data_IF_651349747905
#
_entry.id   IF_651349747905
#
_cell.length_a   1.000
_cell.length_b   1.000
_cell.length_c   1.000
_cell.angle_alpha   90.00
_cell.angle_beta   90.00
_cell.angle_gamma   90.00
#
_symmetry.space_group_name_H-M   'P 1'
#
loop_
_entity.id
_entity.type
_entity.pdbx_description
1 polymer ?
#
# COMPACT_ATOMS: atom_id res chain seq x y z
N UNK A 1 0.82 26.49 -36.51
CA UNK A 1 1.28 25.32 -35.79
C UNK A 1 2.90 25.21 -36.69
N UNK A 2 3.82 25.82 -35.96
CA UNK A 2 4.99 25.59 -36.47
C UNK A 2 5.50 24.16 -36.38
N UNK A 3 6.53 24.29 -37.98
CA UNK A 3 7.46 22.85 -37.72
C UNK A 3 8.34 22.51 -36.74
N UNK A 4 7.40 22.60 -35.76
CA UNK A 4 8.85 22.49 -34.32
C UNK A 4 9.30 20.94 -35.04
N UNK A 5 10.25 20.41 -34.52
CA UNK A 5 11.41 19.48 -34.48
C UNK A 5 10.88 18.41 -33.20
N UNK A 6 10.16 17.26 -33.67
CA UNK A 6 9.61 16.59 -32.43
C UNK A 6 10.59 15.95 -31.53
N UNK A 7 11.87 15.83 -31.93
CA UNK A 7 12.98 15.62 -31.70
C UNK A 7 13.57 16.14 -30.92
N UNK A 8 13.85 17.57 -30.68
CA UNK A 8 13.36 18.37 -29.99
C UNK A 8 13.28 18.91 -28.28
N UNK A 9 11.63 18.87 -28.63
CA UNK A 9 10.92 18.20 -27.74
C UNK A 9 10.70 17.22 -26.82
N UNK A 10 11.14 15.80 -27.38
CA UNK A 10 11.15 14.48 -27.01
C UNK A 10 12.60 14.54 -26.23
N UNK A 11 14.01 15.21 -26.60
CA UNK A 11 14.96 15.72 -25.91
C UNK A 11 14.70 16.43 -24.60
N UNK A 12 14.30 17.74 -24.69
CA UNK A 12 13.85 18.78 -23.76
C UNK A 12 12.92 17.79 -22.73
N UNK A 13 11.76 17.17 -22.63
CA UNK A 13 11.48 16.01 -22.06
C UNK A 13 12.07 15.29 -21.29
N UNK A 14 13.39 14.67 -22.03
CA UNK A 14 14.00 13.84 -21.04
C UNK A 14 14.55 14.05 -20.05
N UNK A 15 15.53 15.55 -20.84
CA UNK A 15 16.13 16.51 -19.74
C UNK A 15 15.42 16.79 -18.50
N UNK A 16 14.56 17.43 -19.02
CA UNK A 16 13.25 17.56 -17.45
C UNK A 16 13.13 16.36 -16.74
N UNK A 17 12.93 15.13 -17.40
CA UNK A 17 12.68 14.01 -16.41
C UNK A 17 13.79 13.81 -15.54
N UNK A 18 15.00 14.35 -16.10
CA UNK A 18 15.95 13.76 -15.47
C UNK A 18 16.32 14.60 -14.16
N UNK A 19 16.26 15.88 -14.62
CA UNK A 19 15.87 16.77 -13.54
C UNK A 19 15.36 16.75 -12.66
N UNK A 20 14.10 16.31 -12.59
CA UNK A 20 12.89 15.99 -12.10
C UNK A 20 13.21 15.07 -10.71
N UNK A 21 13.97 13.90 -12.03
CA UNK A 21 14.40 12.55 -10.85
C UNK A 21 15.68 13.00 -10.13
N UNK A 22 16.65 13.87 -10.51
CA UNK A 22 17.57 14.29 -9.80
C UNK A 22 16.90 15.05 -8.41
N UNK A 23 16.26 15.52 -8.12
CA UNK A 23 15.43 16.82 -7.14
C UNK A 23 14.58 15.65 -6.91
N UNK A 24 14.04 14.83 -6.99
CA UNK A 24 13.06 13.69 -6.17
C UNK A 24 13.74 13.12 -5.34
N UNK A 25 14.84 12.11 -6.09
CA UNK A 25 16.19 11.38 -5.45
C UNK A 25 16.90 11.80 -4.01
N UNK A 26 17.52 13.43 -4.25
CA UNK A 26 17.75 14.17 -3.42
C UNK A 26 16.94 14.94 -2.08
N UNK A 27 15.75 14.56 -1.97
CA UNK A 27 14.70 15.30 -1.17
C UNK A 27 15.39 14.94 -0.29
N UNK A 28 15.14 15.62 0.71
CA UNK A 28 14.85 15.60 1.87
C UNK A 28 14.17 16.76 3.34
N UNK A 29 13.21 16.53 4.07
CA UNK A 29 12.36 16.98 3.85
C UNK A 29 13.19 18.45 4.97
N UNK A 30 13.86 17.74 6.27
CA UNK A 30 14.52 18.43 6.96
C UNK A 30 15.88 19.56 6.36
N UNK A 31 16.09 18.94 5.05
CA UNK A 31 17.58 19.56 4.89
C UNK A 31 17.30 19.88 3.04
N UNK A 32 17.39 21.43 3.09
CA UNK A 32 17.27 22.00 2.05
C UNK A 32 18.13 22.01 1.24
N UNK A 33 19.61 21.89 1.84
CA UNK A 33 20.58 22.29 1.35
C UNK A 33 21.08 21.23 0.56
N UNK A 34 20.52 19.76 0.82
CA UNK A 34 21.34 18.57 0.35
C UNK A 34 20.24 18.30 -1.25
N UNK A 35 19.40 18.90 -1.42
CA UNK A 35 19.04 19.01 -2.62
C UNK A 35 20.39 18.77 -4.13
N UNK A 36 20.37 17.92 -5.00
CA UNK A 36 21.44 18.34 -5.84
C UNK A 36 21.04 19.59 -7.34
N UNK A 37 19.89 19.98 -7.12
CA UNK A 37 19.35 21.07 -7.96
C UNK A 37 19.09 22.33 -7.34
N UNK A 38 19.80 22.21 -5.86
CA UNK A 38 19.56 23.39 -4.65
C UNK A 38 17.96 23.69 -4.33
N UNK A 39 17.74 25.13 -3.95
CA UNK A 39 16.22 25.42 -3.84
C UNK A 39 15.09 25.02 -4.54
N UNK A 40 15.85 25.42 -5.69
CA UNK A 40 14.25 25.40 -7.11
C UNK A 40 14.46 23.73 -6.75
N UNK A 41 14.83 22.64 -6.98
CA UNK A 41 14.68 21.71 -7.00
C UNK A 41 14.25 21.23 -5.78
N UNK A 42 14.33 21.32 -4.63
CA UNK A 42 13.76 21.31 -3.36
C UNK A 42 12.24 21.71 -3.39
N UNK A 43 12.25 22.58 -3.92
CA UNK A 43 10.70 22.86 -3.29
C UNK A 43 9.12 22.71 -5.31
N UNK A 44 10.77 22.21 -6.30
CA UNK A 44 9.53 21.25 -7.23
C UNK A 44 9.10 19.85 -6.30
N UNK A 45 10.54 19.07 -5.95
CA UNK A 45 10.22 17.76 -4.99
C UNK A 45 9.13 17.40 -4.08
N UNK A 46 9.29 18.95 -2.99
CA UNK A 46 8.29 19.10 -2.34
C UNK A 46 7.37 19.38 -2.69
N UNK A 47 6.70 20.14 -3.71
CA UNK A 47 5.27 20.01 -4.02
C UNK A 47 4.76 18.72 -4.72
N UNK A 48 5.72 17.87 -5.25
CA UNK A 48 5.04 16.85 -6.50
C UNK A 48 5.36 15.69 -4.72
N UNK A 49 6.16 15.68 -3.96
CA UNK A 49 5.83 14.66 -2.81
C UNK A 49 4.64 14.93 -1.63
N UNK A 50 4.65 16.34 -1.83
CA UNK A 50 3.03 16.79 -0.92
C UNK A 50 1.78 16.62 -2.14
N UNK A 51 1.90 16.46 -3.58
CA UNK A 51 0.40 16.51 -4.04
C UNK A 51 0.70 14.62 -4.16
N UNK A 52 1.27 14.07 -4.49
CA UNK A 52 1.54 12.79 -5.15
C UNK A 52 2.23 11.93 -4.00
N UNK A 53 3.21 12.10 -3.15
CA UNK A 53 4.25 11.44 -2.16
C UNK A 53 4.80 10.67 -3.18
N UNK A 54 4.86 8.96 -3.40
CA UNK A 54 5.65 8.39 -3.56
C UNK A 54 5.38 8.11 -5.37
N UNK A 55 3.78 8.50 -5.38
CA UNK A 55 3.67 8.56 -6.98
C UNK A 55 4.21 9.42 -7.73
N UNK A 56 4.53 10.17 -6.94
CA UNK A 56 5.99 11.81 -8.03
C UNK A 56 6.66 10.84 -8.93
N UNK A 57 7.57 9.65 -8.02
CA UNK A 57 8.00 8.79 -9.45
C UNK A 57 7.88 8.19 -10.36
N UNK A 58 6.31 8.01 -10.38
CA UNK A 58 5.56 7.53 -11.60
C UNK A 58 5.62 8.34 -12.65
N UNK A 59 5.26 9.79 -12.59
CA UNK A 59 5.43 10.91 -13.23
C UNK A 59 6.49 10.94 -13.62
N UNK A 60 7.81 10.98 -13.26
CA UNK A 60 8.93 11.51 -13.76
C UNK A 60 8.98 10.46 -15.00
N UNK A 61 8.71 9.11 -14.34
CA UNK A 61 8.94 7.57 -15.26
C UNK A 61 8.26 7.99 -16.43
N UNK A 62 6.85 8.48 -16.00
CA UNK A 62 6.12 8.85 -17.45
C UNK A 62 6.42 9.96 -18.61
N UNK A 63 7.06 10.67 -17.30
CA UNK A 63 7.77 11.64 -18.67
C UNK A 63 8.84 11.31 -19.28
N UNK A 64 9.56 10.29 -18.78
CA UNK A 64 10.74 9.88 -19.69
C UNK A 64 10.42 9.02 -21.08
N UNK A 65 9.22 8.14 -20.66
CA UNK A 65 9.17 7.29 -21.64
C UNK A 65 8.42 7.74 -22.70
N UNK A 66 7.51 8.84 -22.40
CA UNK A 66 6.64 10.13 -23.00
C UNK A 66 7.69 10.46 -24.46
N UNK A 67 9.06 11.20 -23.51
CA UNK A 67 10.07 11.67 -24.19
C UNK A 67 10.91 11.18 -25.02
N UNK A 68 11.05 9.41 -24.99
CA UNK A 68 11.42 8.33 -25.00
C UNK A 68 11.09 7.84 -26.60
N UNK A 69 9.48 7.80 -26.42
CA UNK A 69 8.59 7.96 -27.94
C UNK A 69 8.29 8.58 -28.70
N UNK A 70 8.62 10.02 -28.30
CA UNK A 70 9.12 11.00 -29.35
C UNK A 70 10.16 11.08 -29.93
N UNK A 71 11.63 10.85 -29.43
CA UNK A 71 12.67 10.54 -29.98
C UNK A 71 12.61 9.68 -30.87
N UNK A 72 12.11 8.00 -31.36
CA UNK A 72 11.45 7.15 -31.94
C UNK A 72 10.85 7.54 -33.02
N UNK A 73 10.34 8.70 -33.46
CA UNK A 73 9.29 9.41 -34.29
C UNK A 73 8.15 8.42 -34.20
N UNK A 74 7.84 8.07 -33.17
CA UNK A 74 6.63 7.07 -33.01
C UNK A 74 5.19 7.63 -32.67
N UNK A 75 4.70 8.08 -33.64
CA UNK A 75 3.33 8.42 -33.40
C UNK A 75 2.28 8.22 -32.29
N UNK A 76 2.25 8.69 -31.05
CA UNK A 76 1.83 8.25 -30.30
C UNK A 76 0.21 7.96 -30.17
N UNK A 77 -0.46 6.91 -30.67
CA UNK A 77 -1.77 6.82 -30.87
C UNK A 77 -2.44 7.56 -29.59
N UNK A 78 -3.24 8.73 -29.50
CA UNK A 78 -4.31 8.85 -28.99
C UNK A 78 -3.86 9.75 -27.25
N UNK A 79 -2.55 10.10 -27.27
CA UNK A 79 -1.99 10.59 -26.20
C UNK A 79 -2.45 10.92 -25.35
N UNK A 80 -3.83 11.90 -25.51
CA UNK A 80 -5.00 12.17 -24.54
C UNK A 80 -5.32 11.24 -23.65
N UNK A 81 -5.88 10.17 -24.42
CA UNK A 81 -6.90 9.09 -23.64
C UNK A 81 -5.18 7.97 -23.25
N UNK A 82 -4.17 8.04 -23.26
CA UNK A 82 -2.82 7.75 -22.24
C UNK A 82 -2.71 8.74 -21.26
N UNK A 83 -2.60 10.56 -21.00
CA UNK A 83 -2.51 10.97 -20.36
C UNK A 83 -3.79 10.60 -19.22
N UNK A 84 -5.02 10.32 -19.75
CA UNK A 84 -6.28 10.37 -18.72
C UNK A 84 -5.95 9.05 -18.06
N UNK A 85 -5.60 8.23 -18.64
CA UNK A 85 -5.44 6.77 -18.03
C UNK A 85 -4.37 6.61 -16.79
N UNK A 86 -3.28 7.26 -17.26
CA UNK A 86 -2.01 7.94 -16.30
C UNK A 86 -2.86 8.70 -15.43
N UNK A 87 -3.34 9.66 -15.45
CA UNK A 87 -4.00 10.36 -14.48
C UNK A 87 -4.83 9.60 -13.26
N UNK A 88 -5.93 8.42 -13.70
CA UNK A 88 -6.30 7.86 -13.26
C UNK A 88 -5.82 6.86 -12.23
N UNK A 89 -4.59 6.29 -13.10
CA UNK A 89 -3.40 5.29 -12.11
C UNK A 89 -3.38 6.05 -11.26
N UNK A 90 -2.59 7.58 -11.13
CA UNK A 90 -1.95 8.69 -10.08
C UNK A 90 -3.04 8.42 -8.42
N UNK A 91 -4.07 8.91 -9.18
CA UNK A 91 -4.94 9.09 -8.43
C UNK A 91 -5.54 7.97 -7.46
N UNK A 92 -5.97 6.99 -8.45
CA UNK A 92 -5.70 5.43 -7.36
C UNK A 92 -4.54 4.83 -6.73
N UNK A 93 -3.48 5.11 -7.58
CA UNK A 93 -2.27 4.55 -6.10
C UNK A 93 -1.93 5.46 -4.97
N UNK A 94 -2.48 6.95 -5.49
CA UNK A 94 -2.63 7.57 -4.15
C UNK A 94 -3.52 7.56 -3.12
N UNK A 95 -4.71 7.25 -3.51
CA UNK A 95 -5.27 6.40 -2.31
C UNK A 95 -4.79 4.78 -1.88
N UNK A 96 -4.68 4.49 -2.60
CA UNK A 96 -4.06 3.32 -2.02
C UNK A 96 -2.36 3.00 -1.04
N UNK A 97 -1.87 3.82 -1.32
CA UNK A 97 -0.55 4.01 -0.78
C UNK A 97 -1.11 4.94 0.87
N UNK A 98 -2.29 5.65 0.47
CA UNK A 98 -2.83 6.22 1.42
C UNK A 98 -3.39 5.22 2.46
N UNK A 99 -4.21 4.35 1.99
CA UNK A 99 -4.86 3.49 3.02
C UNK A 99 -3.70 2.59 3.35
N UNK A 100 -2.19 2.22 2.62
CA UNK A 100 -1.56 1.20 3.21
C UNK A 100 -0.49 2.37 3.94
N UNK A 101 -0.30 3.31 4.05
CA UNK A 101 0.92 4.08 5.28
C UNK A 101 -0.47 3.90 6.44
N UNK A 102 -1.85 3.84 6.38
CA UNK A 102 -2.66 3.64 7.92
C UNK A 102 -2.82 2.30 8.18
N UNK A 103 -2.54 1.51 7.40
CA UNK A 103 -2.58 0.17 7.92
C UNK A 103 -1.33 -0.67 8.47
N UNK A 104 0.01 0.42 8.12
CA UNK A 104 0.92 -0.38 8.26
C UNK A 104 2.45 0.45 8.94
N UNK A 105 2.13 0.73 10.47
CA UNK A 105 3.30 1.74 10.88
C UNK A 105 4.41 1.32 10.47
N UNK A 106 4.86 0.33 10.90
CA UNK A 106 5.80 -0.92 10.96
C UNK A 106 7.08 -0.55 9.62
N UNK A 107 6.64 -0.41 8.93
CA UNK A 107 7.31 -0.12 6.98
C UNK A 107 7.60 1.69 7.05
N UNK A 108 6.69 2.25 7.35
CA UNK A 108 6.78 3.52 7.45
C UNK A 108 8.27 4.36 7.88
N UNK A 109 8.52 3.68 9.17
CA UNK A 109 10.06 4.85 9.70
C UNK A 109 11.18 4.14 8.53
N UNK A 110 11.10 3.23 7.91
CA UNK A 110 12.49 3.25 6.86
C UNK A 110 12.03 3.94 5.87
N UNK A 111 10.89 5.09 5.36
CA UNK A 111 10.43 6.49 4.76
C UNK A 111 10.70 7.53 5.29
N UNK A 112 11.17 7.69 6.83
CA UNK A 112 11.27 8.87 7.72
C UNK A 112 12.11 9.78 6.70
N UNK A 113 11.88 10.89 6.78
CA UNK A 113 12.87 12.25 6.46
C UNK A 113 12.92 12.08 4.62
N UNK A 114 12.16 11.12 3.71
CA UNK A 114 12.18 10.75 2.79
C UNK A 114 10.98 11.04 1.98
N UNK A 115 9.88 10.70 2.93
CA UNK A 115 8.51 11.14 2.45
C UNK A 115 7.88 11.95 3.35
N UNK A 116 7.22 13.81 2.92
CA UNK A 116 6.43 14.45 3.67
C UNK A 116 5.70 13.69 5.01
N UNK A 117 6.21 13.86 6.28
CA UNK A 117 5.33 13.13 7.19
C UNK A 117 4.73 14.75 8.15
N UNK A 118 3.54 14.55 8.62
CA UNK A 118 3.32 15.83 9.98
C UNK A 118 3.16 15.09 11.35
N UNK A 119 3.61 15.63 12.13
CA UNK A 119 3.43 15.21 13.63
C UNK A 119 2.50 16.13 14.13
N UNK A 120 1.17 15.77 14.58
CA UNK A 120 0.46 17.02 15.10
C UNK A 120 0.51 15.91 16.96
N UNK A 121 0.79 17.30 17.69
CA UNK A 121 1.06 17.16 19.24
C UNK A 121 -0.29 17.73 19.50
N UNK A 122 -0.98 16.03 20.51
CA UNK A 122 -2.08 16.70 20.76
C UNK A 122 -2.10 16.91 22.74
N UNK A 123 -1.72 18.03 22.92
CA UNK A 123 -2.01 18.67 24.35
C UNK A 123 -3.11 18.20 25.89
N UNK A 124 -3.62 17.00 25.50
CA UNK A 124 -4.99 17.14 26.68
C UNK A 124 -5.16 15.76 26.85
N UNK A 125 -6.06 15.04 27.59
CA UNK A 125 -5.17 15.40 29.03
C UNK A 125 -3.59 14.92 29.59
N UNK A 126 -3.21 14.35 28.53
CA UNK A 126 -2.09 13.86 28.54
C UNK A 126 -1.72 13.98 26.95
N UNK A 127 -0.01 14.54 26.91
CA UNK A 127 0.80 14.88 25.70
C UNK A 127 1.80 13.81 24.88
N UNK A 128 0.61 13.54 23.44
CA UNK A 128 0.99 12.65 23.12
C UNK A 128 1.06 12.70 21.54
N UNK A 129 2.18 12.35 21.01
CA UNK A 129 2.64 13.25 19.80
C UNK A 129 1.97 11.79 18.54
N UNK A 130 1.37 12.40 17.53
CA UNK A 130 0.97 11.91 16.44
C UNK A 130 1.45 11.58 14.85
N UNK A 131 2.39 11.18 14.72
CA UNK A 131 2.49 11.08 13.48
C UNK A 131 2.34 10.75 12.42
N UNK A 132 1.81 11.31 11.01
CA UNK A 132 0.80 10.87 10.03
C UNK A 132 1.99 10.94 8.51
N UNK A 133 2.41 10.25 8.03
CA UNK A 133 2.80 9.63 7.34
C UNK A 133 2.02 9.56 5.59
N UNK A 134 2.69 10.71 4.65
CA UNK A 134 1.53 11.48 4.01
C UNK A 134 1.80 10.46 2.23
N UNK A 135 1.94 9.29 2.49
CA UNK A 135 2.57 7.95 1.26
C UNK A 135 1.98 8.73 -0.16
N UNK A 136 0.59 8.52 0.11
CA UNK A 136 -0.08 9.59 -1.48
C UNK A 136 -0.25 10.34 -1.33
N UNK A 137 0.62 11.45 -0.72
CA UNK A 137 0.39 13.07 -0.36
C UNK A 137 -0.81 13.81 0.40
N UNK A 138 -0.57 14.50 0.81
CA UNK A 138 -1.62 15.53 1.79
C UNK A 138 -3.05 15.51 1.08
N UNK A 139 -3.18 16.15 -0.08
CA UNK A 139 -4.97 16.14 -0.54
C UNK A 139 -5.94 14.96 -0.67
N UNK A 140 -5.10 13.60 -0.81
CA UNK A 140 -5.37 12.64 -0.73
C UNK A 140 -5.62 11.95 0.61
N UNK A 141 -4.39 12.20 1.23
CA UNK A 141 -4.78 12.14 3.31
C UNK A 141 -6.49 12.67 3.72
N UNK A 142 -6.23 14.10 3.09
CA UNK A 142 -7.62 14.87 3.69
C UNK A 142 -8.86 14.42 2.99
N UNK A 143 -8.77 14.15 2.19
CA UNK A 143 -9.66 13.30 1.14
C UNK A 143 -10.46 12.00 2.21
N UNK A 144 -8.99 11.04 2.07
CA UNK A 144 -9.46 9.52 3.17
C UNK A 144 -10.11 10.13 4.50
N UNK A 145 -9.22 10.93 5.00
CA UNK A 145 -9.69 10.91 6.75
C UNK A 145 -10.69 12.54 7.43
N UNK A 146 -9.67 13.25 6.81
CA UNK A 146 -10.23 14.92 7.56
C UNK A 146 -10.87 15.24 6.58
N UNK A 147 -11.94 15.39 5.85
CA UNK A 147 -13.08 16.32 5.46
C UNK A 147 -13.94 15.15 5.49
N UNK A 148 -15.09 15.99 6.93
CA UNK A 148 -15.91 14.71 7.43
C UNK A 148 -17.03 14.88 6.52
N UNK A 149 -17.47 15.95 5.25
CA UNK A 149 -18.45 15.48 3.96
C UNK A 149 -18.04 14.73 3.44
N UNK A 150 -17.23 14.40 3.23
CA UNK A 150 -16.22 13.63 2.38
C UNK A 150 -15.11 12.27 2.86
N UNK A 151 -15.63 12.37 3.94
CA UNK A 151 -14.54 11.15 4.81
C UNK A 151 -14.82 9.54 4.23
N UNK A 152 -14.03 9.37 2.98
CA UNK A 152 -13.99 7.85 2.32
C UNK A 152 -13.79 6.83 3.62
N UNK A 153 -13.44 6.95 4.53
CA UNK A 153 -13.17 5.93 5.33
C UNK A 153 -14.24 5.32 5.83
N UNK A 154 -15.12 6.70 6.28
CA UNK A 154 -16.43 6.45 6.94
C UNK A 154 -17.94 5.83 5.64
N UNK A 155 -17.91 6.69 4.17
CA UNK A 155 -18.42 6.24 3.15
C UNK A 155 -17.94 4.86 2.96
N UNK A 156 -17.17 4.45 2.63
CA UNK A 156 -16.55 3.44 2.51
C UNK A 156 -15.80 2.52 3.67
N UNK A 157 -15.87 1.47 3.64
CA UNK A 157 -14.90 0.50 4.80
C UNK A 157 -13.16 0.52 3.83
N UNK A 158 -12.05 0.32 4.55
CA UNK A 158 -11.02 0.55 4.30
C UNK A 158 -10.78 -0.75 3.48
N UNK A 159 -11.16 -1.70 3.04
CA UNK A 159 -11.16 -2.90 2.35
C UNK A 159 -11.82 -2.58 1.21
N UNK A 160 -13.16 -2.22 1.03
CA UNK A 160 -14.02 -1.29 0.22
C UNK A 160 -12.71 -0.55 -1.03
N UNK A 161 -12.29 0.47 0.06
CA UNK A 161 -11.38 1.70 -0.81
C UNK A 161 -10.19 0.89 -1.60
N UNK A 162 -9.91 -0.05 -0.56
CA UNK A 162 -8.85 -0.69 -1.26
C UNK A 162 -9.00 -1.78 -2.58
N UNK A 163 -10.54 -2.36 -2.56
CA UNK A 163 -10.57 -3.21 -3.61
C UNK A 163 -10.99 -1.97 -4.77
N UNK A 164 -11.72 -1.34 -4.48
CA UNK A 164 -12.43 -0.25 -5.79
C UNK A 164 -10.91 0.63 -6.79
N UNK A 165 -10.03 0.97 -5.35
CA UNK A 165 -8.68 1.80 -6.38
C UNK A 165 -7.78 0.67 -6.74
N UNK A 166 -8.07 -0.44 -6.13
CA UNK A 166 -6.82 -1.95 -7.12
C UNK A 166 -7.72 -2.34 -8.27
N UNK A 167 -8.65 -1.96 -8.47
CA UNK A 167 -9.45 -2.85 -9.56
C UNK A 167 -9.61 -1.53 -10.72
N UNK A 168 -9.08 -0.20 -10.03
CA UNK A 168 -8.88 0.98 -11.18
C UNK A 168 -8.12 1.30 -11.46
N UNK A 169 -6.75 0.95 -10.47
CA UNK A 169 -5.56 0.67 -10.62
C UNK A 169 -5.37 -0.33 -11.89
N UNK A 170 -5.74 -1.33 -11.51
CA UNK A 170 -5.52 -2.29 -12.67
C UNK A 170 -5.85 -2.45 -14.07
N UNK A 171 -7.20 -1.71 -14.04
CA UNK A 171 -8.16 -1.50 -15.38
C UNK A 171 -6.98 -0.28 -16.19
N UNK A 172 -6.81 0.63 -15.63
CA UNK A 172 -5.79 2.09 -16.12
C UNK A 172 -4.55 1.48 -16.55
N UNK A 173 -4.26 0.35 -15.47
CA UNK A 173 -2.49 0.20 -16.18
C UNK A 173 -3.05 -0.69 -17.35
N UNK A 174 -3.69 -1.61 -17.33
CA UNK A 174 -4.36 -2.07 -18.95
C UNK A 174 -4.54 -1.05 -20.02
N UNK A 175 -5.05 -0.33 -19.53
CA UNK A 175 -5.77 0.95 -20.95
C UNK A 175 -4.27 2.01 -21.21
N UNK A 176 -3.45 2.34 -19.59
CA UNK A 176 -2.06 2.86 -20.34
C UNK A 176 -1.10 2.31 -20.93
N UNK A 177 -0.87 0.33 -21.02
CA UNK A 177 0.19 0.14 -21.79
C UNK A 177 -0.55 -0.73 -22.55
N UNK A 178 -1.94 -0.60 -23.61
CA UNK A 178 -2.70 -0.95 -24.43
C UNK A 178 -2.20 -2.28 -24.41
N UNK A 179 -2.28 -3.16 -23.27
CA UNK A 179 -1.79 -4.65 -23.54
C UNK A 179 -3.00 -5.06 -24.02
N UNK A 180 -3.01 -5.95 -24.69
CA UNK A 180 -4.02 -6.82 -25.39
C UNK A 180 -4.88 -8.01 -24.34
N UNK A 181 -5.33 -7.74 -23.25
CA UNK A 181 -5.80 -8.59 -22.21
C UNK A 181 -6.20 -9.62 -22.66
N UNK A 182 -6.36 -9.89 -23.88
CA UNK A 182 -6.90 -11.51 -24.46
C UNK A 182 -5.60 -12.07 -24.97
N UNK A 183 -4.46 -11.48 -25.58
CA UNK A 183 -2.76 -12.39 -25.67
C UNK A 183 -2.22 -12.41 -24.13
N UNK A 184 -2.74 -11.67 -23.00
CA UNK A 184 -1.89 -11.99 -21.47
C UNK A 184 -2.64 -13.26 -20.71
N UNK A 185 -4.30 -13.07 -21.11
CA UNK A 185 -5.17 -13.98 -20.67
C UNK A 185 -4.45 -15.89 -20.93
N UNK A 186 -4.46 -15.78 -22.30
CA UNK A 186 -4.08 -17.05 -23.14
C UNK A 186 -2.83 -17.40 -22.81
N UNK A 187 -1.51 -16.20 -22.78
CA UNK A 187 -0.45 -17.16 -22.23
C UNK A 187 -0.78 -17.05 -21.25
N UNK A 188 -1.15 -16.60 -19.58
CA UNK A 188 -1.38 -16.78 -18.56
C UNK A 188 -1.96 -17.93 -18.12
N UNK A 189 -3.30 -18.32 -18.87
CA UNK A 189 -4.05 -19.96 -19.07
C UNK A 189 -3.38 -20.82 -19.50
N UNK A 190 -2.45 -20.79 -20.43
CA UNK A 190 -1.49 -21.89 -21.37
C UNK A 190 -0.10 -22.25 -20.05
N UNK A 191 -0.08 -21.05 -19.39
CA UNK A 191 1.29 -21.38 -17.85
C UNK A 191 0.59 -22.17 -17.05
N UNK A 192 -0.36 -22.05 -17.03
CA UNK A 192 -1.84 -22.45 -15.63
C UNK A 192 -2.06 -24.09 -15.53
N UNK A 193 -2.36 -23.96 -17.03
CA UNK A 193 -2.59 -25.42 -17.73
C UNK A 193 -1.41 -26.62 -18.15
N UNK A 194 -0.14 -25.85 -18.50
CA UNK A 194 1.35 -26.62 -18.09
C UNK A 194 1.84 -26.95 -16.61
N UNK A 195 1.98 -25.73 -15.75
CA UNK A 195 2.25 -25.73 -14.33
C UNK A 195 0.86 -26.69 -13.73
N UNK A 196 0.14 -26.86 -14.16
CA UNK A 196 -1.42 -27.99 -13.52
C UNK A 196 -1.31 -29.55 -14.25
N UNK A 197 -1.18 -29.77 -15.42
CA UNK A 197 -0.55 -30.95 -16.04
C UNK A 197 1.04 -31.62 -15.59
N UNK A 198 2.03 -30.36 -15.09
CA UNK A 198 3.22 -30.73 -14.35
C UNK A 198 3.06 -31.50 -13.04
N UNK A 199 2.13 -30.58 -12.28
CA UNK A 199 1.58 -31.09 -10.55
C UNK A 199 0.75 -31.99 -10.93
N UNK A 200 -0.16 -32.31 -11.82
CA UNK A 200 -0.81 -33.74 -11.74
C UNK A 200 -0.26 -34.98 -12.37
N UNK A 201 0.90 -34.51 -13.07
CA UNK A 201 2.00 -35.82 -12.88
C UNK A 201 2.64 -35.97 -12.17
N UNK A 202 3.34 -34.75 -11.16
CA UNK A 202 3.78 -35.53 -9.67
C UNK A 202 2.76 -36.05 -8.58
N UNK A 203 1.73 -35.75 -8.38
CA UNK A 203 0.48 -36.18 -7.86
C UNK A 203 0.27 -37.72 -8.26
N UNK A 204 0.11 -38.05 -9.63
CA UNK A 204 0.25 -39.45 -10.25
C UNK A 204 1.44 -40.26 -9.53
N UNK A 205 2.57 -39.73 -9.81
CA UNK A 205 4.03 -40.19 -9.09
C UNK A 205 3.86 -40.85 -7.82
N UNK A 206 3.42 -39.71 -6.89
CA UNK A 206 3.16 -40.11 -5.82
C UNK A 206 2.14 -41.31 -5.32
N UNK A 207 2.73 -42.42 -5.96
CA UNK A 207 2.03 -43.60 -5.83
C UNK A 207 1.77 -43.54 -4.04
N UNK A 208 0.64 -43.65 -4.17
CA UNK A 208 0.02 -43.61 -2.40
C UNK A 208 0.39 -45.09 -2.27
N UNK A 209 1.46 -45.05 -1.14
CA UNK A 209 1.84 -46.88 -0.63
C UNK A 209 0.44 -47.01 -0.01
N UNK A 210 -0.17 -48.00 -1.36
CA UNK A 210 -1.02 -48.84 -0.68
C UNK A 210 -1.19 -49.38 0.01
N UNK A 211 -2.42 -49.30 1.38
CA UNK A 211 -2.01 -49.67 2.62
C UNK A 211 -2.02 -50.79 2.07
N UNK A 212 -1.19 -51.89 3.08
CA UNK A 212 -1.24 -53.29 3.08
C UNK A 212 -1.93 -53.74 3.96
N UNK A 213 -3.35 -54.34 3.13
CA UNK A 213 -4.48 -54.44 3.55
C UNK A 213 -3.74 -55.95 4.70
N UNK A 214 -3.65 -56.11 5.61
CA UNK A 214 -3.19 -56.83 6.35
C UNK A 214 -4.35 -57.66 6.35
N UNK A 215 -4.59 -58.76 5.91
CA UNK A 215 -5.64 -59.74 5.95
C UNK A 215 -5.71 -60.20 7.18
N UNK A 216 -7.05 -59.90 8.07
CA UNK A 216 -7.41 -59.86 9.18
C UNK A 216 -7.22 -61.91 9.38
N UNK A 217 -6.16 -62.19 9.77
CA UNK A 217 -6.29 -63.42 10.26
C UNK A 217 -6.27 -62.99 12.04
N UNK A 218 -6.87 -62.72 12.42
CA UNK A 218 -7.34 -63.30 13.94
C UNK A 218 -8.75 -62.95 14.23
N UNK A 219 -9.29 -64.22 14.99
CA UNK A 219 -10.50 -64.17 15.55
C UNK A 219 -11.02 -62.90 16.73
N UNK A 220 -11.52 -62.04 16.33
CA UNK A 220 -12.75 -61.55 17.78
C UNK A 220 -13.11 -62.41 18.84
N UNK A 221 -12.14 -61.96 19.99
CA UNK A 221 -12.87 -62.07 21.47
C UNK A 221 -14.15 -61.55 21.43
N UNK A 222 -15.15 -62.01 22.56
CA UNK A 222 -16.33 -60.94 22.42
C UNK A 222 -16.54 -59.95 23.37
N UNK A 223 -16.91 -58.88 23.11
CA UNK A 223 -17.15 -57.77 23.54
C UNK A 223 -17.06 -57.38 24.70
N UNK A 224 -16.56 -56.60 25.82
CA UNK A 224 -16.70 -55.83 26.77
C UNK A 224 -17.46 -54.55 26.77
N UNK A 225 -18.96 -54.79 26.90
CA UNK A 225 -19.53 -53.46 27.05
C UNK A 225 -19.09 -52.63 28.03
N UNK A 226 -18.80 -51.63 27.27
CA UNK A 226 -18.44 -50.48 27.95
C UNK A 226 -19.51 -49.04 27.91
N UNK A 227 -20.20 -49.20 29.63
CA UNK A 227 -21.03 -48.16 29.59
C UNK A 227 -20.72 -46.90 29.14
N UNK A 228 -21.08 -46.41 28.33
CA UNK A 228 -21.34 -44.54 28.31
C UNK A 228 -21.29 -43.75 29.26
N UNK A 229 -20.44 -43.42 29.79
CA UNK A 229 -20.50 -42.30 31.13
C UNK A 229 -20.37 -41.09 30.35
N UNK A 230 -21.61 -40.17 30.46
CA UNK A 230 -21.76 -38.78 29.28
C UNK A 230 -20.55 -37.58 29.58
N UNK A 231 -20.17 -37.13 28.78
CA UNK A 231 -18.88 -36.07 28.43
C UNK A 231 -19.83 -35.18 29.03
N UNK A 232 -19.28 -34.86 30.48
CA UNK A 232 -19.92 -33.39 30.58
C UNK A 232 -19.05 -32.00 29.87
N UNK A 233 -20.31 -31.41 29.75
CA UNK A 233 -20.25 -30.15 29.17
C UNK A 233 -19.46 -29.47 29.60
N UNK A 234 -17.77 -28.89 28.57
CA UNK A 234 -17.09 -28.24 29.21
C UNK A 234 -17.70 -27.16 28.72
N UNK A 235 -18.65 -26.28 28.97
CA UNK A 235 -18.55 -24.72 29.11
C UNK A 235 -18.31 -24.08 30.21
N UNK A 236 -17.01 -23.58 30.30
CA UNK A 236 -16.56 -22.46 30.90
C UNK A 236 -15.03 -22.20 30.99
N UNK A 237 -14.30 -21.74 29.55
CA UNK A 237 -13.52 -20.99 29.24
C UNK A 237 -13.10 -20.02 28.84
N UNK A 238 -14.54 -18.51 28.74
CA UNK A 238 -14.08 -17.54 28.40
C UNK A 238 -14.78 -16.64 29.16
N UNK A 239 -14.60 -16.62 30.58
CA UNK A 239 -14.79 -14.94 30.76
C UNK A 239 -13.36 -14.19 30.67
N UNK A 240 -14.02 -13.09 30.13
CA UNK A 240 -13.57 -11.75 30.24
C UNK A 240 -12.76 -11.66 31.40
N UNK A 241 -11.40 -11.85 31.78
CA UNK A 241 -10.56 -10.74 33.10
C UNK A 241 -10.99 -9.22 32.98
N UNK A 242 -12.25 -8.81 33.03
CA UNK A 242 -12.06 -7.54 32.86
C UNK A 242 -11.53 -6.61 34.15
N UNK A 243 -10.41 -6.61 33.58
CA UNK A 243 -9.51 -5.62 34.77
C UNK A 243 -10.07 -4.16 35.17
N UNK A 244 -10.46 -4.34 36.16
CA UNK A 244 -10.99 -3.18 36.79
C UNK A 244 -10.17 -1.76 36.48
N UNK A 245 -10.84 -1.12 35.67
CA UNK A 245 -10.24 0.56 35.74
C UNK A 245 -10.29 1.11 37.12
N UNK A 246 -9.32 1.49 37.10
CA UNK A 246 -8.97 2.25 38.36
C UNK A 246 -9.45 3.62 38.69
N UNK A 247 -10.36 4.21 39.41
CA UNK A 247 -11.21 5.32 39.61
C UNK A 247 -10.33 6.33 39.30
N UNK A 248 -10.43 7.32 38.09
CA UNK A 248 -9.38 8.65 38.35
C UNK A 248 -9.29 9.44 39.37
N UNK A 249 -9.37 9.50 40.33
CA UNK A 249 -9.13 10.45 41.96
C UNK A 249 -8.23 10.28 42.57
N UNK A 250 -7.00 9.29 42.32
CA UNK A 250 -5.76 8.87 43.36
C UNK A 250 -4.57 9.40 43.25
N UNK A 251 -4.01 9.98 41.50
CA UNK A 251 -3.12 10.65 41.41
C UNK A 251 -2.84 11.78 41.30
N UNK A 252 -3.85 12.78 41.34
CA UNK A 252 -3.59 14.16 41.74
C UNK A 252 -3.37 14.96 43.15
N UNK A 253 -3.34 13.86 44.33
CA UNK A 253 -3.10 14.40 45.21
C UNK A 253 -0.89 14.30 45.69
N UNK A 254 -0.15 13.27 45.38
CA UNK A 254 0.99 13.74 45.17
C UNK A 254 2.05 14.45 44.34
N UNK A 255 1.19 15.15 43.64
CA UNK A 255 2.42 16.31 43.05
C UNK A 255 2.41 17.94 43.49
N UNK A 256 0.97 18.12 44.48
CA UNK A 256 1.00 19.50 45.13
C UNK A 256 1.96 19.48 45.90
N UNK A 257 2.79 18.22 46.44
CA UNK A 257 3.60 19.12 47.19
C UNK A 257 5.34 19.27 46.97
N UNK A 258 5.50 19.19 45.92
CA UNK A 258 6.99 19.54 45.54
C UNK A 258 6.94 20.84 44.86
N UNK A 259 5.97 21.79 44.96
CA UNK A 259 5.82 23.08 44.16
C UNK A 259 5.95 24.29 45.74
N UNK A 260 6.82 24.22 46.38
CA UNK A 260 7.23 24.82 47.24
C UNK A 260 8.71 25.08 48.22
N UNK A 261 9.18 25.14 46.65
CA UNK A 261 10.83 25.71 47.50
C UNK A 261 11.44 25.91 46.36
N UNK A 262 11.93 26.69 45.29
CA UNK A 262 12.80 27.60 44.54
C UNK A 262 12.87 29.00 45.09
N UNK A 263 13.42 29.99 44.98
CA UNK A 263 13.71 30.98 44.94
C UNK A 263 13.80 31.84 43.36
#
# INVERSE_FOLDING_TARGET
>A
MSKTHPEAKGLLLIATSVLLFCALISFRLEHIETNWLGFIGYWIAFGLHYCFGLVSFLGVAFMSWSGWQLLRRQKIPSFGYRLLSFGILCVSLCMLLTVFAESTYAYVSLLDGKVYSETITFNAPYAYRYTRFNLGGVPWYMLYRDIPALNLRHLLSNVGIVLIFSMTSVVSLILLTGFRVTEAFSRLAKLLRKGWAALMERLKKIKLPQPKVKTPVNKLPPAPKKTFTAAKKVTDFFKPKEKPIPPPSIIEEKNRTIKMHAP
#
